data_IF_999111322017
#
_entry.id   IF_999111322017
#
_cell.length_a   1.000
_cell.length_b   1.000
_cell.length_c   1.000
_cell.angle_alpha   90.00
_cell.angle_beta   90.00
_cell.angle_gamma   90.00
#
_symmetry.space_group_name_H-M   'P 1'
#
loop_
_entity.id
_entity.type
_entity.pdbx_description
1 polymer ?
#
# COMPACT_ATOMS: atom_id res chain seq x y z
N UNK A 1 19.83 15.20 26.71
CA UNK A 1 21.19 16.02 25.95
C UNK A 1 20.85 15.79 25.06
N UNK A 2 21.08 17.08 24.22
CA UNK A 2 21.04 16.98 22.29
C UNK A 2 22.50 16.63 21.73
N UNK A 3 22.22 15.74 20.50
CA UNK A 3 23.77 15.54 20.06
C UNK A 3 24.48 15.95 19.77
N UNK A 4 24.11 17.66 19.50
CA UNK A 4 25.64 18.29 19.45
C UNK A 4 26.12 18.64 21.10
N UNK A 5 25.31 18.59 22.03
CA UNK A 5 25.80 18.64 23.29
C UNK A 5 27.15 17.04 23.71
N UNK A 6 26.27 16.13 23.14
CA UNK A 6 27.08 15.13 23.36
C UNK A 6 28.47 14.67 22.51
N UNK A 7 27.96 15.59 21.06
CA UNK A 7 29.61 15.81 20.47
C UNK A 7 30.65 16.43 21.02
N UNK A 8 29.99 17.42 21.69
CA UNK A 8 31.45 18.65 22.38
C UNK A 8 31.66 17.81 23.64
N UNK A 9 31.08 16.90 24.86
CA UNK A 9 31.75 16.03 25.69
C UNK A 9 32.69 15.07 25.06
N UNK A 10 32.30 14.17 24.03
CA UNK A 10 33.17 13.42 23.27
C UNK A 10 34.76 13.53 22.99
N UNK A 11 34.37 15.14 22.16
CA UNK A 11 35.90 15.70 21.73
C UNK A 11 36.51 15.77 22.86
N UNK A 12 36.28 16.63 24.30
CA UNK A 12 36.86 17.27 25.28
C UNK A 12 37.14 15.67 25.96
N UNK A 13 36.64 14.98 26.19
CA UNK A 13 36.99 14.04 26.56
C UNK A 13 38.12 12.82 25.85
N UNK A 14 38.05 12.88 24.18
CA UNK A 14 39.14 12.21 23.46
C UNK A 14 40.28 12.39 24.08
N UNK A 15 40.67 13.49 23.56
CA UNK A 15 42.33 14.25 23.86
C UNK A 15 42.82 13.64 25.38
N UNK A 16 41.83 13.58 26.22
CA UNK A 16 42.18 12.98 27.42
C UNK A 16 42.73 11.80 27.52
N UNK A 17 41.21 10.55 26.98
CA UNK A 17 41.66 9.37 26.67
C UNK A 17 42.41 8.94 26.10
N UNK A 18 42.86 9.69 25.06
CA UNK A 18 43.87 9.09 24.39
C UNK A 18 45.57 9.11 25.62
N UNK A 19 45.76 10.17 26.69
CA UNK A 19 47.44 10.36 26.96
C UNK A 19 46.69 9.61 28.21
N UNK A 20 45.35 8.68 28.70
CA UNK A 20 45.19 8.50 29.94
C UNK A 20 45.77 7.03 30.43
N UNK A 21 46.58 6.76 31.52
CA UNK A 21 46.55 5.29 31.96
C UNK A 21 45.32 4.52 32.18
N UNK A 22 45.16 3.27 32.00
CA UNK A 22 44.16 2.40 32.22
C UNK A 22 43.43 2.74 33.22
N UNK A 23 43.46 2.92 34.32
CA UNK A 23 42.71 3.35 35.63
C UNK A 23 41.73 4.71 35.62
N UNK A 24 42.54 5.46 34.83
CA UNK A 24 41.81 6.97 34.58
C UNK A 24 40.76 6.65 33.26
N UNK A 25 41.46 6.11 32.07
CA UNK A 25 40.45 5.49 30.86
C UNK A 25 39.38 4.54 31.54
N UNK A 26 39.30 3.85 32.55
CA UNK A 26 38.02 3.28 32.94
C UNK A 26 37.05 4.34 33.28
N UNK A 27 37.58 5.28 34.43
CA UNK A 27 36.83 6.54 34.83
C UNK A 27 36.03 7.49 33.68
N UNK A 28 37.29 7.69 31.89
CA UNK A 28 36.70 8.60 31.64
C UNK A 28 36.03 8.14 30.70
N UNK A 29 35.78 6.45 30.53
CA UNK A 29 34.62 5.58 29.80
C UNK A 29 33.17 5.70 31.08
N UNK A 30 33.30 5.39 32.08
CA UNK A 30 32.33 5.58 33.01
C UNK A 30 31.57 6.69 33.59
N UNK A 31 32.41 8.06 32.95
CA UNK A 31 32.18 8.95 32.68
C UNK A 31 30.79 9.49 31.36
N UNK A 32 31.65 8.89 30.28
CA UNK A 32 30.91 9.10 29.28
C UNK A 32 29.45 8.47 29.40
N UNK A 33 29.44 7.09 30.02
CA UNK A 33 28.64 5.83 30.14
C UNK A 33 27.22 7.20 30.88
N UNK A 34 27.74 7.74 31.79
CA UNK A 34 26.60 8.84 32.62
C UNK A 34 26.25 9.50 32.13
N UNK A 35 27.09 10.69 31.45
CA UNK A 35 26.43 12.09 31.01
C UNK A 35 26.21 11.63 29.41
N UNK A 36 26.16 11.03 28.85
CA UNK A 36 25.46 10.68 27.27
C UNK A 36 24.19 9.75 27.26
N UNK A 37 24.29 8.65 28.30
CA UNK A 37 23.91 7.50 28.02
C UNK A 37 24.33 6.58 27.38
N UNK A 38 25.56 6.56 27.05
CA UNK A 38 25.96 5.60 26.20
C UNK A 38 26.41 4.12 26.80
N UNK A 39 26.38 3.05 26.03
CA UNK A 39 26.41 1.99 26.08
C UNK A 39 28.22 1.67 26.43
N UNK A 40 28.77 0.90 27.46
CA UNK A 40 29.87 0.81 27.62
C UNK A 40 30.96 0.47 26.30
N UNK A 41 30.31 -0.30 25.54
CA UNK A 41 30.91 -0.76 24.24
C UNK A 41 30.96 0.31 23.55
N UNK A 42 29.77 1.21 23.68
CA UNK A 42 29.87 2.62 22.33
C UNK A 42 30.47 3.39 22.88
N UNK A 43 30.78 3.66 23.95
CA UNK A 43 31.64 5.04 24.59
C UNK A 43 33.17 4.26 24.28
N UNK A 44 33.65 3.24 24.57
CA UNK A 44 35.04 2.87 24.18
C UNK A 44 35.19 3.41 22.93
N UNK A 45 34.66 2.53 21.71
CA UNK A 45 34.54 2.94 20.32
C UNK A 45 34.77 4.40 20.05
N UNK A 46 34.09 4.77 20.57
CA UNK A 46 34.02 6.67 20.39
C UNK A 46 35.10 6.89 20.65
N UNK A 47 35.61 6.92 21.81
CA UNK A 47 36.98 7.45 22.69
C UNK A 47 38.06 7.17 22.15
N UNK A 48 37.84 5.80 20.93
CA UNK A 48 39.39 5.15 20.22
C UNK A 48 39.48 5.99 19.24
N UNK A 49 38.27 6.99 18.66
CA UNK A 49 38.08 7.52 17.44
C UNK A 49 37.69 7.00 16.31
N UNK A 50 37.38 5.63 16.61
CA UNK A 50 36.29 4.72 15.22
C UNK A 50 35.22 5.39 15.81
N UNK A 51 34.97 7.03 14.95
CA UNK A 51 33.43 7.10 14.40
C UNK A 51 33.25 5.89 13.64
N UNK A 52 32.00 5.35 13.48
CA UNK A 52 31.81 4.34 11.91
C UNK A 52 31.79 6.22 11.40
N UNK A 53 32.66 6.00 10.82
CA UNK A 53 32.79 6.80 8.99
C UNK A 53 31.45 6.34 8.20
N UNK A 54 31.52 7.23 7.54
CA UNK A 54 30.01 7.53 6.35
C UNK A 54 30.63 5.93 5.83
N UNK A 55 29.74 4.48 6.14
CA UNK A 55 30.74 3.65 5.57
C UNK A 55 30.66 3.75 4.03
N UNK A 56 31.81 3.70 4.06
CA UNK A 56 32.69 3.74 2.56
C UNK A 56 32.61 2.22 2.48
N UNK A 57 31.68 2.58 0.81
CA UNK A 57 31.65 1.53 0.09
C UNK A 57 32.73 0.49 0.24
N UNK A 58 32.75 -0.97 0.77
CA UNK A 58 33.83 -2.02 1.33
C UNK A 58 34.02 -2.16 -0.53
N UNK A 59 34.73 -2.17 -1.13
CA UNK A 59 35.28 -2.34 -2.19
C UNK A 59 35.30 -3.80 -2.25
N UNK A 60 34.71 -4.42 -1.96
CA UNK A 60 34.56 -6.21 -1.27
C UNK A 60 33.75 -6.82 -1.19
N UNK A 61 32.71 -6.62 -1.49
CA UNK A 61 31.36 -7.39 -2.17
C UNK A 61 31.83 -8.05 -2.94
N UNK A 62 30.80 -9.70 -3.26
CA UNK A 62 30.52 -10.66 -4.08
C UNK A 62 30.60 -9.92 -5.59
N UNK A 63 31.13 -10.63 -6.59
CA UNK A 63 30.88 -9.90 -7.82
C UNK A 63 29.21 -9.68 -8.12
N UNK A 64 28.58 -8.56 -8.60
CA UNK A 64 27.08 -8.37 -8.81
C UNK A 64 27.18 -9.61 -9.65
N UNK A 65 25.64 -10.97 -9.09
CA UNK A 65 25.22 -11.57 -10.13
C UNK A 65 23.94 -11.41 -11.15
N UNK A 66 23.92 -10.27 -11.08
CA UNK A 66 22.82 -9.57 -12.08
C UNK A 66 23.46 -8.32 -12.62
N UNK A 67 23.60 -8.62 -14.02
CA UNK A 67 23.84 -7.47 -14.98
C UNK A 67 23.15 -5.90 -15.30
N UNK A 68 23.45 -4.75 -15.41
CA UNK A 68 23.05 -3.97 -16.20
C UNK A 68 21.53 -4.29 -16.98
N UNK A 69 21.69 -5.43 -17.87
CA UNK A 69 20.36 -6.03 -18.55
C UNK A 69 19.52 -6.44 -17.87
N UNK A 70 19.67 -7.37 -17.05
CA UNK A 70 18.25 -8.14 -16.34
C UNK A 70 18.02 -6.89 -15.03
N UNK A 71 18.76 -6.09 -14.35
CA UNK A 71 18.49 -4.96 -13.80
C UNK A 71 17.61 -4.11 -14.53
N UNK A 72 17.49 -3.33 -15.82
CA UNK A 72 17.09 -2.64 -16.64
C UNK A 72 15.34 -3.50 -16.74
N UNK A 73 15.56 -4.85 -17.10
CA UNK A 73 14.06 -5.46 -17.19
C UNK A 73 13.41 -5.19 -16.25
N UNK A 74 13.98 -6.12 -14.95
CA UNK A 74 13.09 -5.34 -13.44
C UNK A 74 12.64 -4.31 -13.35
N UNK A 75 13.43 -2.86 -13.63
CA UNK A 75 13.26 -1.63 -13.79
C UNK A 75 11.99 -1.47 -14.58
N UNK A 76 12.07 -1.91 -15.75
CA UNK A 76 10.90 -1.11 -16.25
C UNK A 76 9.22 -2.16 -15.98
N UNK A 77 9.64 -3.34 -15.38
CA UNK A 77 8.26 -4.03 -15.10
C UNK A 77 7.69 -3.40 -13.94
N UNK A 78 9.00 -3.13 -12.99
CA UNK A 78 8.58 -2.41 -11.91
C UNK A 78 7.87 -1.14 -11.82
N UNK A 79 8.10 -0.23 -13.33
CA UNK A 79 7.58 1.07 -13.43
C UNK A 79 6.09 1.04 -14.05
N UNK A 80 6.25 0.61 -14.98
CA UNK A 80 5.02 0.12 -15.35
C UNK A 80 4.04 -0.49 -14.28
N UNK A 81 4.31 -1.32 -13.81
CA UNK A 81 3.85 -2.13 -12.63
C UNK A 81 3.20 -1.35 -11.02
N UNK A 82 3.59 -0.07 -10.94
CA UNK A 82 3.24 1.16 -10.26
C UNK A 82 3.99 0.76 -8.73
N UNK A 83 5.17 0.41 -9.18
CA UNK A 83 6.29 0.35 -7.57
C UNK A 83 5.96 -0.81 -6.74
N UNK A 84 5.33 -2.01 -7.33
CA UNK A 84 5.23 -3.09 -5.77
C UNK A 84 6.38 -3.33 -5.14
N UNK A 85 5.95 -3.54 -4.05
CA UNK A 85 7.03 -4.55 -3.51
C UNK A 85 7.22 -5.45 -3.97
N UNK A 86 8.77 -6.37 -3.48
CA UNK A 86 9.56 -7.26 -3.80
C UNK A 86 9.08 -8.39 -3.86
N UNK A 87 7.95 -8.72 -3.03
CA UNK A 87 6.82 -9.79 -2.66
C UNK A 87 5.70 -9.84 -3.52
N UNK A 88 5.52 -9.05 -4.39
CA UNK A 88 4.46 -8.70 -5.10
C UNK A 88 4.92 -8.84 -6.80
N UNK A 89 6.18 -7.89 -6.79
CA UNK A 89 6.96 -8.11 -8.01
C UNK A 89 7.45 -9.75 -8.62
N UNK A 90 7.67 -10.22 -7.82
CA UNK A 90 8.39 -11.95 -7.91
C UNK A 90 7.18 -12.40 -8.84
N UNK A 91 5.46 -11.93 -8.34
CA UNK A 91 4.16 -12.95 -8.77
C UNK A 91 4.42 -12.08 -9.87
N UNK A 92 4.08 -10.69 -9.99
CA UNK A 92 4.31 -10.14 -11.66
C UNK A 92 5.45 -10.47 -12.98
N UNK A 93 6.67 -10.68 -12.60
CA UNK A 93 7.19 -10.63 -13.12
C UNK A 93 7.01 -12.23 -14.45
N UNK A 94 6.46 -13.18 -14.04
CA UNK A 94 5.99 -13.97 -15.39
C UNK A 94 4.80 -13.36 -16.00
N UNK A 95 3.60 -12.79 -15.56
CA UNK A 95 2.78 -11.91 -16.09
C UNK A 95 3.29 -10.99 -16.97
N UNK A 96 4.14 -9.89 -16.66
CA UNK A 96 4.13 -8.76 -17.05
C UNK A 96 5.40 -9.10 -18.19
N UNK A 97 6.04 -10.25 -18.57
CA UNK A 97 7.46 -10.61 -19.19
C UNK A 97 7.41 -10.46 -20.56
N UNK A 98 5.43 -11.36 -20.88
CA UNK A 98 5.46 -10.93 -22.38
C UNK A 98 4.58 -9.00 -22.77
N UNK A 99 4.37 -8.58 -21.71
CA UNK A 99 4.21 -7.28 -22.22
C UNK A 99 5.60 -6.55 -22.39
N UNK A 100 6.82 -7.21 -21.46
CA UNK A 100 7.97 -6.25 -21.75
C UNK A 100 8.70 -6.85 -23.37
N UNK A 101 8.61 -7.73 -23.84
CA UNK A 101 9.09 -8.54 -24.81
C UNK A 101 8.53 -7.73 -25.98
N UNK A 102 7.34 -7.39 -26.10
CA UNK A 102 6.87 -6.69 -27.09
C UNK A 102 6.98 -5.76 -27.14
N UNK A 103 7.02 -4.39 -26.35
CA UNK A 103 7.56 -3.64 -26.43
C UNK A 103 9.12 -3.08 -26.84
N UNK A 104 9.69 -3.97 -25.76
CA UNK A 104 11.41 -3.80 -25.68
C UNK A 104 12.10 -4.73 -26.44
N UNK A 105 11.42 -5.74 -27.38
CA UNK A 105 12.21 -6.91 -27.96
C UNK A 105 12.28 -7.54 -27.10
N UNK A 106 12.73 -9.26 -27.71
CA UNK A 106 12.44 -9.89 -27.42
C UNK A 106 14.18 -10.24 -26.58
N UNK A 107 13.92 -11.17 -25.39
CA UNK A 107 15.10 -11.23 -24.40
C UNK A 107 15.66 -12.77 -25.02
N UNK A 108 17.11 -12.83 -24.05
CA UNK A 108 17.86 -13.87 -24.74
C UNK A 108 17.45 -14.66 -23.25
N UNK A 109 17.37 -15.60 -23.16
CA UNK A 109 16.89 -17.00 -22.56
C UNK A 109 17.70 -16.62 -21.14
N UNK A 110 18.96 -16.91 -21.30
CA UNK A 110 19.82 -16.73 -20.01
C UNK A 110 19.24 -15.16 -19.19
N UNK A 111 19.12 -14.31 -19.92
CA UNK A 111 18.43 -13.05 -19.06
C UNK A 111 17.12 -13.22 -18.46
N UNK A 112 16.17 -14.18 -19.23
CA UNK A 112 15.24 -14.14 -18.87
C UNK A 112 14.52 -15.03 -17.76
N UNK A 113 15.26 -16.10 -17.87
CA UNK A 113 15.59 -17.20 -16.57
C UNK A 113 16.52 -16.21 -15.39
N UNK A 114 17.27 -15.19 -15.75
CA UNK A 114 17.69 -15.21 -14.36
C UNK A 114 16.71 -13.91 -13.80
N UNK A 115 15.94 -13.29 -14.61
CA UNK A 115 14.83 -12.28 -14.20
C UNK A 115 14.12 -13.00 -13.42
N UNK A 116 13.50 -13.87 -13.64
CA UNK A 116 12.38 -14.47 -14.12
C UNK A 116 12.72 -15.70 -12.33
N UNK A 117 13.89 -15.96 -11.77
CA UNK A 117 14.83 -16.86 -10.39
C UNK A 117 14.69 -15.57 -9.42
N UNK A 118 14.56 -14.42 -9.67
CA UNK A 118 15.02 -13.43 -8.52
C UNK A 118 14.14 -13.34 -7.05
N UNK A 119 15.03 -13.40 -6.37
CA UNK A 119 13.84 -13.39 -5.01
C UNK A 119 13.36 -11.96 -4.72
N UNK A 120 12.24 -11.83 -4.25
CA UNK A 120 11.81 -10.91 -3.17
C UNK A 120 13.05 -9.86 -2.65
N UNK A 121 13.56 -10.79 -2.04
CA UNK A 121 14.87 -9.64 -1.11
C UNK A 121 16.05 -9.19 -2.44
N UNK A 122 16.08 -10.06 -2.97
CA UNK A 122 16.76 -9.11 -4.14
C UNK A 122 16.44 -8.03 -5.16
N UNK A 123 15.29 -8.47 -5.33
CA UNK A 123 14.55 -7.03 -6.31
C UNK A 123 14.79 -6.03 -5.23
N UNK A 124 13.73 -6.12 -3.89
CA UNK A 124 13.81 -5.21 -2.91
C UNK A 124 15.52 -4.25 -3.09
N UNK A 125 16.52 -4.88 -2.86
CA UNK A 125 17.85 -4.13 -2.79
C UNK A 125 18.29 -3.62 -4.09
N UNK A 126 17.51 -4.51 -5.24
CA UNK A 126 18.25 -3.51 -6.88
C UNK A 126 17.53 -2.50 -6.56
N UNK A 127 16.30 -2.68 -6.56
CA UNK A 127 15.31 -1.13 -6.67
C UNK A 127 15.56 -0.02 -5.14
N UNK A 128 16.11 -0.33 -4.55
CA UNK A 128 16.33 0.41 -2.89
C UNK A 128 16.44 1.88 -3.37
N UNK A 129 17.63 2.22 -4.54
CA UNK A 129 17.71 3.44 -4.62
C UNK A 129 16.75 4.16 -5.39
N UNK A 130 16.27 3.61 -6.19
CA UNK A 130 15.00 3.99 -7.41
C UNK A 130 13.76 4.02 -6.03
N UNK A 131 13.32 3.24 -5.47
CA UNK A 131 12.24 3.76 -4.48
C UNK A 131 12.50 5.02 -3.41
N UNK A 132 13.44 5.37 -3.20
CA UNK A 132 13.53 6.34 -2.54
C UNK A 132 13.50 7.88 -3.19
N UNK A 133 12.98 8.08 -4.80
CA UNK A 133 12.39 8.93 -5.62
C UNK A 133 11.37 8.93 -5.78
N UNK A 134 10.36 7.55 -6.04
CA UNK A 134 9.01 7.72 -5.49
C UNK A 134 8.51 7.78 -4.43
N UNK A 135 8.16 8.94 -3.94
CA UNK A 135 7.28 9.31 -2.24
C UNK A 135 6.18 10.46 -2.72
N UNK A 136 4.93 9.82 -2.23
CA UNK A 136 3.53 11.09 -2.59
C UNK A 136 3.39 12.08 -1.20
N UNK A 137 2.65 12.93 -1.51
CA UNK A 137 2.38 13.68 0.11
C UNK A 137 0.97 13.53 0.52
N UNK A 138 0.52 13.40 1.75
CA UNK A 138 -1.20 13.29 2.39
C UNK A 138 -2.15 14.65 2.27
N UNK A 139 -3.12 14.52 2.28
CA UNK A 139 -4.34 15.13 2.78
C UNK A 139 -5.78 14.36 3.00
N UNK A 140 -6.45 14.36 3.86
CA UNK A 140 -7.95 13.69 3.78
C UNK A 140 -9.29 14.52 4.63
N UNK A 141 -10.27 14.16 4.48
CA UNK A 141 -11.59 14.91 5.10
C UNK A 141 -12.94 14.33 5.32
N UNK A 142 -13.51 14.00 6.11
CA UNK A 142 -14.68 13.70 7.15
C UNK A 142 -16.06 14.22 6.69
N UNK A 143 -16.89 13.26 6.36
CA UNK A 143 -18.90 13.73 6.14
C UNK A 143 -19.57 13.34 7.61
N UNK A 144 -20.94 12.94 7.00
CA UNK A 144 -22.27 13.50 7.20
C UNK A 144 -22.71 12.55 8.81
N UNK A 145 -24.45 12.60 8.58
CA UNK A 145 -25.23 12.30 10.46
C UNK A 145 -26.47 11.50 10.23
N UNK A 146 -27.17 11.56 9.52
CA UNK A 146 -28.83 11.21 9.19
C UNK A 146 -29.09 9.86 8.98
N UNK A 147 -28.43 8.72 8.12
CA UNK A 147 -29.16 7.30 8.15
C UNK A 147 -28.21 6.07 9.22
N UNK A 148 -27.57 6.87 9.71
CA UNK A 148 -26.64 5.80 10.74
C UNK A 148 -27.81 4.82 11.83
N UNK A 149 -28.65 4.63 12.27
CA UNK A 149 -29.50 4.49 12.67
C UNK A 149 -30.22 3.19 11.78
N UNK A 150 -30.41 2.50 10.81
CA UNK A 150 -31.21 2.23 9.90
C UNK A 150 -30.66 0.74 9.29
N UNK A 151 -29.40 1.53 8.74
CA UNK A 151 -28.45 0.40 8.60
C UNK A 151 -27.28 -0.46 9.34
N UNK A 152 -27.32 -1.69 9.62
CA UNK A 152 -26.80 -2.12 11.21
C UNK A 152 -25.38 -2.36 11.15
N UNK A 153 -24.66 -1.38 12.26
CA UNK A 153 -22.93 -1.81 12.10
C UNK A 153 -22.52 -3.05 12.42
N UNK A 154 -21.50 -3.13 11.56
CA UNK A 154 -21.11 -4.73 11.20
C UNK A 154 -20.00 -4.67 12.82
N UNK A 155 -20.10 -5.92 13.52
CA UNK A 155 -20.02 -6.05 14.43
C UNK A 155 -18.90 -7.14 15.11
N UNK A 156 -18.81 -8.43 13.83
CA UNK A 156 -18.31 -8.65 13.63
C UNK A 156 -17.29 -9.01 12.39
N UNK A 157 -16.53 -9.64 11.99
CA UNK A 157 -15.41 -9.94 10.83
C UNK A 157 -16.31 -10.77 10.12
N UNK A 158 -16.98 -10.53 8.54
CA UNK A 158 -17.32 -12.14 8.07
C UNK A 158 -16.48 -12.95 8.25
N UNK A 159 -17.23 -14.11 8.07
CA UNK A 159 -17.03 -15.10 7.76
C UNK A 159 -16.41 -15.68 5.89
N UNK A 160 -16.11 -15.14 5.67
CA UNK A 160 -15.96 -14.94 4.20
C UNK A 160 -15.21 -16.03 3.41
N UNK A 161 -16.14 -17.05 3.10
CA UNK A 161 -15.92 -18.17 2.86
C UNK A 161 -15.81 -18.21 0.91
N UNK A 162 -15.92 -17.38 0.19
CA UNK A 162 -16.08 -17.14 -1.18
C UNK A 162 -16.14 -15.80 -1.27
N UNK A 163 -15.81 -15.23 -3.21
CA UNK A 163 -16.30 -13.71 -3.38
C UNK A 163 -18.28 -13.48 -3.20
N UNK A 164 -18.21 -12.21 -3.42
CA UNK A 164 -19.62 -11.70 -3.15
C UNK A 164 -19.74 -10.43 -2.02
N UNK A 165 -18.76 -10.55 -1.21
CA UNK A 165 -18.60 -10.09 -0.20
C UNK A 165 -17.66 -7.92 -0.25
N UNK A 166 -18.44 -7.01 -0.56
CA UNK A 166 -17.72 -6.20 -1.41
C UNK A 166 -17.68 -5.09 0.11
N UNK A 167 -16.54 -4.49 0.19
CA UNK A 167 -16.38 -2.86 0.98
C UNK A 167 -16.08 -1.97 -0.11
N UNK A 168 -16.57 -1.11 -0.07
CA UNK A 168 -16.72 0.17 -0.54
C UNK A 168 -16.73 1.78 0.18
N UNK A 169 -15.80 2.43 -0.73
CA UNK A 169 -15.07 3.69 -0.06
C UNK A 169 -15.37 4.74 -1.01
N UNK A 170 -14.95 6.07 -1.09
CA UNK A 170 -14.93 7.02 -1.40
C UNK A 170 -13.81 7.95 -1.77
N UNK A 171 -13.34 8.63 -2.73
CA UNK A 171 -12.29 9.41 -2.99
C UNK A 171 -12.76 10.83 -3.63
N UNK A 172 -12.44 11.75 -2.39
CA UNK A 172 -12.42 13.01 -3.08
C UNK A 172 -11.23 13.57 -3.94
N UNK A 173 -11.74 14.11 -4.83
CA UNK A 173 -11.12 15.16 -6.33
C UNK A 173 -11.27 16.23 -5.80
N UNK A 174 -11.03 16.32 -4.95
CA UNK A 174 -11.26 18.44 -4.63
C UNK A 174 -9.89 19.57 -4.22
N UNK A 175 -8.88 17.99 -4.55
CA UNK A 175 -7.79 19.08 -4.36
C UNK A 175 -7.15 19.58 -2.84
N UNK A 176 -7.03 20.96 -2.78
CA UNK A 176 -6.50 21.64 -1.72
C UNK A 176 -7.65 22.40 -1.38
N UNK A 177 -9.03 22.19 -1.99
CA UNK A 177 -10.23 22.77 -1.40
C UNK A 177 -11.41 21.98 -1.45
N UNK A 178 -12.04 21.69 0.00
CA UNK A 178 -13.82 20.97 -0.65
C UNK A 178 -14.74 21.56 -1.28
N UNK A 179 -14.48 22.93 -1.48
CA UNK A 179 -15.66 24.02 -2.13
C UNK A 179 -16.05 23.87 -3.02
N UNK A 180 -17.20 24.03 -3.42
CA UNK A 180 -17.67 23.90 -5.20
C UNK A 180 -17.83 22.40 -5.37
N UNK A 181 -17.65 21.81 -6.71
CA UNK A 181 -18.26 20.75 -6.90
C UNK A 181 -17.13 19.78 -7.93
N UNK A 182 -17.31 18.78 -7.46
CA UNK A 182 -15.92 17.74 -8.65
C UNK A 182 -16.07 16.47 -7.94
N UNK A 183 -15.10 15.93 -9.16
CA UNK A 183 -15.23 14.28 -9.42
C UNK A 183 -14.77 13.39 -7.54
N UNK A 184 -15.44 12.67 -7.79
CA UNK A 184 -15.54 11.46 -6.86
C UNK A 184 -15.48 10.39 -7.46
N UNK A 185 -14.03 9.35 -6.77
CA UNK A 185 -14.39 8.11 -7.14
C UNK A 185 -14.27 6.98 -6.17
N UNK A 186 -15.20 6.10 -6.63
CA UNK A 186 -15.67 5.17 -5.71
C UNK A 186 -15.02 4.27 -5.86
N UNK A 187 -14.37 2.72 -4.95
CA UNK A 187 -13.65 1.90 -5.08
C UNK A 187 -14.74 0.53 -3.95
N UNK A 188 -14.69 -0.17 -5.15
CA UNK A 188 -15.45 -1.35 -4.31
C UNK A 188 -14.63 -2.79 -4.38
N UNK A 189 -14.03 -3.14 -3.14
CA UNK A 189 -13.62 -4.48 -3.26
C UNK A 189 -13.89 -5.63 -2.77
N UNK A 190 -13.86 -6.67 -3.50
CA UNK A 190 -14.01 -8.48 -2.45
C UNK A 190 -13.12 -8.74 -1.64
N UNK A 191 -13.40 -9.02 -0.83
CA UNK A 191 -13.23 -9.45 0.73
C UNK A 191 -12.53 -11.12 0.86
N UNK A 192 -13.20 -11.70 -0.03
CA UNK A 192 -12.04 -13.32 -0.78
C UNK A 192 -11.28 -13.15 -1.70
N UNK A 193 -11.51 -12.26 -2.88
CA UNK A 193 -10.58 -12.48 -4.18
C UNK A 193 -9.51 -11.16 -3.85
N UNK A 194 -10.11 -10.07 -3.16
CA UNK A 194 -9.72 -9.09 -3.33
C UNK A 194 -9.84 -8.51 -4.95
N UNK A 195 -10.78 -8.93 -5.91
CA UNK A 195 -11.38 -8.29 -7.41
C UNK A 195 -12.06 -6.54 -6.42
N UNK A 196 -11.40 -5.62 -7.46
CA UNK A 196 -11.86 -4.08 -7.53
C UNK A 196 -12.61 -3.87 -8.48
N UNK A 197 -13.46 -3.63 -8.92
CA UNK A 197 -14.02 -2.52 -9.09
C UNK A 197 -14.20 -1.03 -9.04
N UNK A 198 -14.17 -0.02 -9.58
CA UNK A 198 -14.12 1.27 -9.67
C UNK A 198 -15.29 2.48 -10.27
N UNK A 199 -15.76 3.38 -9.94
CA UNK A 199 -16.39 4.10 -10.90
C UNK A 199 -16.44 5.04 -10.56
N UNK A 200 -15.98 6.52 -11.79
CA UNK A 200 -16.04 8.15 -11.17
C UNK A 200 -17.34 8.55 -11.48
N UNK A 201 -17.65 9.98 -10.26
CA UNK A 201 -19.26 9.75 -10.43
C UNK A 201 -19.06 11.53 -10.24
N UNK A 202 -20.08 12.28 -10.50
CA UNK A 202 -20.00 13.91 -10.20
C UNK A 202 -20.42 13.94 -9.20
N UNK A 203 -19.84 14.59 -8.13
CA UNK A 203 -20.03 14.75 -6.43
C UNK A 203 -20.87 13.57 -5.95
N UNK A 204 -21.33 13.50 -4.52
CA UNK A 204 -21.56 12.58 -3.84
C UNK A 204 -22.94 12.53 -4.19
N UNK A 205 -23.68 12.54 -5.10
CA UNK A 205 -24.98 12.36 -5.02
C UNK A 205 -24.86 11.21 -5.47
N UNK A 206 -26.51 10.90 -4.35
CA UNK A 206 -27.21 9.35 -4.06
C UNK A 206 -27.52 8.50 -5.33
N UNK A 207 -28.09 9.57 -6.39
CA UNK A 207 -28.38 8.97 -7.82
C UNK A 207 -27.17 8.36 -8.38
N UNK A 208 -26.33 8.93 -8.49
CA UNK A 208 -25.10 8.83 -9.41
C UNK A 208 -24.46 7.86 -8.92
N UNK A 209 -24.35 7.34 -7.46
CA UNK A 209 -23.50 6.45 -6.77
C UNK A 209 -24.54 4.97 -6.90
N UNK A 210 -26.17 5.35 -6.76
CA UNK A 210 -26.40 3.94 -7.19
C UNK A 210 -26.56 3.25 -8.46
N UNK A 211 -26.75 4.15 -9.88
CA UNK A 211 -26.22 4.27 -10.78
C UNK A 211 -25.03 3.45 -11.35
N UNK A 212 -24.06 3.87 -10.89
CA UNK A 212 -22.60 3.11 -10.51
C UNK A 212 -22.70 1.80 -10.02
N UNK A 213 -23.35 1.64 -8.97
CA UNK A 213 -23.08 0.76 -8.44
C UNK A 213 -23.85 -0.93 -9.51
N UNK A 214 -24.89 0.09 -9.62
CA UNK A 214 -25.61 -1.27 -10.73
C UNK A 214 -25.14 -2.11 -11.53
N UNK A 215 -24.20 -0.78 -12.29
CA UNK A 215 -23.70 -1.14 -13.80
C UNK A 215 -22.26 -2.00 -13.17
N UNK A 216 -21.58 -1.50 -11.94
CA UNK A 216 -20.67 -2.42 -11.79
C UNK A 216 -21.36 -3.45 -11.28
N UNK A 217 -22.30 -3.92 -10.68
CA UNK A 217 -22.65 -5.75 -9.73
C UNK A 217 -22.82 -5.64 -11.48
N UNK A 218 -23.64 -5.48 -12.34
CA UNK A 218 -23.96 -6.56 -13.22
C UNK A 218 -22.58 -6.87 -13.87
N UNK A 219 -21.31 -6.22 -13.79
CA UNK A 219 -20.04 -6.58 -14.45
C UNK A 219 -19.37 -7.38 -13.47
N UNK A 220 -19.42 -7.62 -12.57
CA UNK A 220 -19.02 -8.62 -11.16
C UNK A 220 -18.87 -9.89 -11.97
N UNK A 221 -17.62 -10.96 -11.40
CA UNK A 221 -17.69 -12.19 -12.27
C UNK A 221 -18.28 -13.18 -11.22
N UNK A 222 -18.97 -12.50 -10.20
CA UNK A 222 -19.42 -13.40 -9.15
C UNK A 222 -21.19 -12.58 -8.42
N UNK A 223 -21.83 -13.11 -7.71
CA UNK A 223 -23.08 -12.50 -7.22
C UNK A 223 -22.49 -11.77 -6.15
N UNK A 224 -23.03 -10.72 -6.11
CA UNK A 224 -23.13 -9.46 -4.82
C UNK A 224 -24.35 -10.42 -3.85
N UNK A 225 -23.08 -10.59 -2.49
CA UNK A 225 -24.02 -11.24 -1.59
C UNK A 225 -23.88 -10.14 -0.45
N UNK A 226 -23.38 -9.16 0.13
CA UNK A 226 -22.66 -8.52 0.94
C UNK A 226 -22.32 -7.02 0.27
N UNK A 227 -22.66 -6.07 1.24
CA UNK A 227 -22.23 -4.46 0.50
C UNK A 227 -21.98 -3.82 2.41
N UNK A 228 -20.46 -3.63 2.36
CA UNK A 228 -20.01 -2.99 3.71
C UNK A 228 -19.38 -1.29 3.03
N UNK A 229 -20.34 -0.40 3.80
CA UNK A 229 -19.39 1.00 3.77
C UNK A 229 -18.57 1.58 4.57
N UNK A 230 -18.37 2.59 4.35
CA UNK A 230 -17.86 4.02 5.43
C UNK A 230 -19.18 4.33 5.79
N UNK A 231 -19.14 5.61 6.94
CA UNK A 231 -20.11 6.06 7.22
C UNK A 231 -21.05 7.58 6.93
N UNK A 232 -20.25 6.88 5.01
CA UNK A 232 -20.28 8.66 4.43
C UNK A 232 -21.78 8.71 3.85
N UNK A 233 -22.46 9.43 3.28
CA UNK A 233 -23.63 10.32 3.19
C UNK A 233 -24.07 9.23 1.63
N UNK A 234 -22.93 9.48 1.12
CA UNK A 234 -22.90 8.85 -0.29
C UNK A 234 -23.20 7.04 -0.73
N UNK A 235 -23.31 6.65 0.65
CA UNK A 235 -23.37 5.30 0.38
C UNK A 235 -24.78 4.90 1.53
N UNK A 236 -24.66 5.69 2.60
CA UNK A 236 -25.73 5.77 3.55
C UNK A 236 -26.87 5.97 3.00
N UNK A 237 -27.51 6.03 1.91
CA UNK A 237 -28.34 6.63 1.67
C UNK A 237 -30.07 5.66 1.26
N UNK A 238 -31.23 6.15 1.28
CA UNK A 238 -32.62 5.47 1.02
C UNK A 238 -32.48 4.80 -0.42
N UNK A 239 -31.89 5.27 -1.16
CA UNK A 239 -31.75 4.82 -2.52
C UNK A 239 -30.60 3.60 -2.80
N UNK A 240 -29.86 3.09 -2.28
CA UNK A 240 -29.14 2.25 -2.27
C UNK A 240 -29.26 1.37 -1.11
N UNK A 241 -29.85 1.67 0.08
CA UNK A 241 -30.52 0.90 0.79
C UNK A 241 -31.80 0.08 0.21
N UNK A 242 -33.18 0.55 -0.65
CA UNK A 242 -33.88 0.22 -1.21
C UNK A 242 -33.00 -0.81 -2.96
N UNK A 243 -32.48 -0.44 -3.40
CA UNK A 243 -31.48 -1.31 -4.05
C UNK A 243 -31.32 -2.63 -4.10
N UNK A 244 -30.64 -3.14 -2.70
CA UNK A 244 -30.29 -3.95 -2.02
C UNK A 244 -31.27 -4.51 -1.62
N UNK A 245 -32.31 -3.98 -0.59
CA UNK A 245 -33.55 -4.65 -0.35
C UNK A 245 -34.36 -5.16 -1.12
N UNK A 246 -34.84 -4.32 -2.11
CA UNK A 246 -35.95 -4.41 -2.47
C UNK A 246 -35.76 -6.18 -4.16
N UNK A 247 -34.74 -6.74 -3.68
CA UNK A 247 -34.96 -8.10 -4.14
C UNK A 247 -35.18 -9.57 -3.63
N UNK A 248 -35.43 -10.20 -4.95
CA UNK A 248 -35.68 -11.99 -4.01
C UNK A 248 -34.49 -11.84 -3.38
N UNK A 249 -33.65 -11.57 -3.57
CA UNK A 249 -32.34 -12.09 -2.54
C UNK A 249 -31.72 -10.93 -2.05
N UNK A 250 -32.28 -10.55 -1.17
CA UNK A 250 -31.55 -9.27 -0.49
C UNK A 250 -30.14 -9.38 -0.45
N UNK A 251 -29.33 -8.20 -0.62
CA UNK A 251 -27.90 -7.87 -0.16
C UNK A 251 -27.41 -7.56 0.90
N UNK A 252 -27.01 -8.39 1.94
CA UNK A 252 -26.69 -7.77 3.50
C UNK A 252 -25.89 -6.32 3.26
N UNK A 253 -26.50 -5.42 3.90
CA UNK A 253 -25.88 -4.25 3.75
C UNK A 253 -25.26 -3.81 5.36
N UNK A 254 -24.62 -3.65 5.37
CA UNK A 254 -23.58 -3.21 6.31
C UNK A 254 -22.72 -1.80 6.31
N UNK A 255 -23.01 -1.01 7.44
CA UNK A 255 -22.11 0.09 7.68
C UNK A 255 -20.83 -0.39 8.66
N UNK A 256 -19.47 0.17 8.55
CA UNK A 256 -18.32 -0.11 9.58
C UNK A 256 -18.79 0.68 10.79
N UNK A 257 -17.97 -0.24 11.90
CA UNK A 257 -17.87 0.78 13.17
C UNK A 257 -17.40 2.42 13.14
N UNK A 258 -18.09 3.24 13.79
CA UNK A 258 -17.83 4.63 14.01
C UNK A 258 -15.97 4.58 14.98
N UNK A 259 -15.23 5.43 14.20
CA UNK A 259 -13.53 5.33 14.88
C UNK A 259 -12.72 4.30 15.25
N UNK A 260 -13.22 2.66 14.13
CA UNK A 260 -12.54 1.97 13.94
C UNK A 260 -11.60 1.49 12.56
N UNK A 261 -10.91 1.79 12.64
CA UNK A 261 -9.85 1.83 11.25
C UNK A 261 -10.01 0.86 10.92
N UNK A 262 -9.80 -0.73 11.57
CA UNK A 262 -9.44 -2.09 10.53
C UNK A 262 -10.75 -2.60 10.12
N UNK A 263 -11.92 -1.98 10.29
CA UNK A 263 -13.41 -2.65 9.36
C UNK A 263 -13.13 -2.34 8.15
N UNK A 264 -12.44 -1.25 7.12
CA UNK A 264 -12.27 -1.24 6.21
C UNK A 264 -11.08 -1.08 5.66
N UNK A 265 -10.01 -1.37 5.92
CA UNK A 265 -8.89 -1.99 5.68
C UNK A 265 -8.84 -2.10 4.53
N UNK A 266 -9.50 -3.29 3.72
CA UNK A 266 -9.24 -3.89 2.44
C UNK A 266 -9.47 -2.53 1.48
N UNK A 267 -10.02 -1.85 1.70
CA UNK A 267 -10.68 -0.71 0.61
C UNK A 267 -10.22 0.28 0.54
N UNK A 268 -9.49 0.36 1.86
CA UNK A 268 -8.95 1.96 2.34
C UNK A 268 -7.24 1.99 1.77
N UNK A 269 -6.57 0.54 1.57
CA UNK A 269 -5.19 0.32 0.99
C UNK A 269 -5.09 0.03 -0.44
N UNK A 270 -6.96 -0.31 -1.16
CA UNK A 270 -6.91 0.27 -2.53
C UNK A 270 -7.16 1.41 -3.24
N UNK A 271 -7.97 2.42 -2.13
CA UNK A 271 -7.85 3.90 -2.32
C UNK A 271 -6.86 4.76 -2.19
N UNK A 272 -5.54 4.34 -1.76
CA UNK A 272 -4.33 4.91 -2.31
C UNK A 272 -3.43 4.10 -3.33
N UNK A 273 -3.32 2.72 -3.60
CA UNK A 273 -2.79 2.28 -4.57
C UNK A 273 -3.04 2.13 -6.12
N UNK A 274 -4.76 2.15 -5.79
CA UNK A 274 -5.85 2.25 -7.25
C UNK A 274 -6.45 3.41 -7.54
N UNK A 275 -6.60 4.54 -6.44
CA UNK A 275 -6.46 5.98 -7.19
C UNK A 275 -6.02 6.74 -7.19
N UNK A 276 -5.20 7.37 -5.87
CA UNK A 276 -3.87 8.22 -5.65
C UNK A 276 -3.05 7.86 -6.25
N UNK A 277 -2.34 6.68 -6.67
CA UNK A 277 -1.55 6.18 -7.61
C UNK A 277 -1.78 6.72 -8.82
N UNK A 278 -2.95 6.57 -9.26
CA UNK A 278 -3.15 6.90 -10.84
C UNK A 278 -3.59 8.27 -11.19
N UNK A 279 -4.61 8.59 -10.37
CA UNK A 279 -5.38 9.62 -10.15
C UNK A 279 -4.64 11.19 -9.81
N UNK A 280 -3.36 10.71 -8.52
CA UNK A 280 -2.81 12.06 -7.77
C UNK A 280 -3.95 12.73 -6.99
N UNK A 281 -3.22 13.62 -6.41
CA UNK A 281 -4.08 14.50 -5.27
C UNK A 281 -5.18 16.01 -6.15
N UNK A 282 -5.04 16.25 -7.19
CA UNK A 282 -5.59 17.31 -8.40
C UNK A 282 -7.07 17.30 -8.12
N UNK A 283 -6.95 18.58 -8.28
CA UNK A 283 -8.64 18.87 -8.32
C UNK A 283 -9.49 19.19 -9.72
N UNK A 284 -10.41 17.96 -10.03
CA UNK A 284 -10.64 17.41 -11.14
C UNK A 284 -12.80 18.09 -10.62
N UNK A 285 -12.72 19.77 -11.32
CA UNK A 285 -14.18 20.04 -11.28
C UNK A 285 -14.78 20.26 -12.64
N UNK A 286 -13.82 19.73 -13.50
CA UNK A 286 -14.79 19.39 -14.80
C UNK A 286 -15.33 18.33 -15.27
N UNK A 287 -17.36 18.92 -15.46
CA UNK A 287 -17.89 17.23 -15.38
C UNK A 287 -17.70 16.23 -16.84
N UNK A 288 -16.77 16.73 -17.83
CA UNK A 288 -16.96 15.39 -19.15
C UNK A 288 -15.80 15.04 -18.71
N UNK A 289 -14.74 15.25 -17.56
CA UNK A 289 -13.64 14.06 -16.94
C UNK A 289 -14.38 12.77 -16.00
N UNK A 290 -15.50 13.06 -16.26
CA UNK A 290 -16.29 11.93 -15.16
C UNK A 290 -16.07 10.84 -16.16
N UNK A 291 -16.96 10.64 -17.32
CA UNK A 291 -17.08 9.98 -17.96
C UNK A 291 -15.95 9.19 -18.74
N UNK A 292 -14.92 9.54 -18.84
CA UNK A 292 -13.25 9.52 -19.82
C UNK A 292 -13.07 8.52 -18.72
N UNK A 293 -13.04 9.06 -17.28
CA UNK A 293 -12.14 8.42 -15.87
C UNK A 293 -12.94 7.38 -15.71
N UNK A 294 -14.28 7.58 -15.72
CA UNK A 294 -15.37 5.88 -15.65
C UNK A 294 -14.89 5.19 -16.83
N UNK A 295 -14.55 5.10 -17.86
CA UNK A 295 -14.15 3.91 -19.03
C UNK A 295 -13.07 3.92 -18.70
N UNK A 296 -12.02 4.31 -18.38
CA UNK A 296 -10.75 3.91 -17.96
C UNK A 296 -10.90 2.73 -16.61
N UNK A 297 -11.49 3.42 -15.72
CA UNK A 297 -11.45 2.35 -14.75
C UNK A 297 -12.49 0.80 -15.15
N UNK A 298 -13.50 1.13 -15.99
CA UNK A 298 -14.42 0.14 -16.51
C UNK A 298 -13.11 -0.96 -17.34
N UNK A 299 -12.38 -0.31 -18.12
CA UNK A 299 -12.22 -0.85 -19.00
C UNK A 299 -10.65 -1.33 -18.71
N UNK A 300 -9.77 -0.64 -19.07
CA UNK A 300 -8.10 -1.20 -18.62
C UNK A 300 -7.69 -1.21 -17.68
N UNK A 301 -8.29 -0.24 -16.48
CA UNK A 301 -7.38 -0.11 -15.42
C UNK A 301 -8.17 -0.95 -14.36
N UNK A 302 -9.33 -1.95 -14.59
CA UNK A 302 -9.95 -3.06 -14.56
C UNK A 302 -8.89 -3.99 -14.62
N UNK A 303 -8.60 -3.90 -16.01
CA UNK A 303 -8.13 -5.04 -16.35
C UNK A 303 -6.80 -5.82 -15.30
N UNK A 304 -6.02 -4.25 -15.74
CA UNK A 304 -4.87 -4.43 -15.34
C UNK A 304 -4.61 -4.59 -13.58
N UNK A 305 -5.55 -4.45 -12.98
CA UNK A 305 -6.02 -4.61 -11.40
C UNK A 305 -6.32 -5.72 -11.36
N UNK A 306 -7.13 -6.42 -11.72
CA UNK A 306 -7.48 -7.87 -11.51
C UNK A 306 -6.77 -9.07 -11.80
N UNK A 307 -5.85 -8.95 -13.02
CA UNK A 307 -5.01 -9.64 -13.77
C UNK A 307 -3.76 -9.32 -13.61
N UNK A 308 -3.23 -8.32 -13.62
CA UNK A 308 -1.42 -7.73 -13.66
C UNK A 308 -1.41 -7.72 -12.11
N UNK A 309 -1.88 -7.25 -11.43
CA UNK A 309 -1.60 -7.16 -9.95
C UNK A 309 -1.88 -7.96 -8.58
N UNK A 310 -0.71 -8.45 -8.79
CA UNK A 310 -1.23 -9.65 -6.97
C UNK A 310 -1.47 -8.67 -6.05
N UNK A 311 -2.47 -9.24 -5.09
CA UNK A 311 -2.68 -8.63 -3.66
C UNK A 311 -2.30 -10.29 -2.50
N UNK A 312 -1.62 -9.65 -1.82
CA UNK A 312 -1.34 -10.88 -0.10
C UNK A 312 -2.17 -10.27 0.54
N UNK A 313 -2.81 -11.32 1.30
CA UNK A 313 -3.66 -11.40 2.43
C UNK A 313 -3.31 -11.62 3.64
N UNK A 314 -3.51 -11.32 4.77
CA UNK A 314 -3.58 -11.35 5.95
C UNK A 314 -3.28 -12.17 6.50
N UNK A 315 -2.89 -13.80 6.73
CA UNK A 315 -2.98 -14.89 6.98
C UNK A 315 -3.32 -14.73 9.07
N UNK A 316 -2.06 -14.52 9.44
CA UNK A 316 -2.29 -14.52 10.31
C UNK A 316 -1.98 -12.88 11.27
N UNK A 317 -2.01 -12.59 12.42
CA UNK A 317 -1.46 -11.38 13.01
C UNK A 317 -1.39 -11.44 14.57
N UNK A 318 -0.15 -11.83 14.82
CA UNK A 318 0.15 -12.08 16.34
C UNK A 318 1.03 -10.90 16.88
N UNK A 319 0.82 -10.25 18.34
CA UNK A 319 1.29 -9.46 18.85
C UNK A 319 1.76 -10.06 20.31
N UNK A 320 3.37 -9.61 19.86
CA UNK A 320 4.34 -10.22 21.34
C UNK A 320 4.61 -9.21 21.58
N UNK A 321 4.09 -8.21 22.99
CA UNK A 321 4.41 -7.26 23.74
C UNK A 321 4.15 -5.47 22.79
N UNK A 322 5.10 -5.46 22.44
CA UNK A 322 4.49 -3.84 21.60
C UNK A 322 5.28 -4.14 20.24
N UNK A 323 5.42 -5.59 19.87
CA UNK A 323 5.88 -6.26 17.99
C UNK A 323 4.79 -6.46 17.42
N UNK A 324 4.30 -6.33 16.45
CA UNK A 324 3.39 -7.10 15.99
C UNK A 324 3.79 -7.86 14.34
N UNK A 325 3.75 -9.21 14.58
CA UNK A 325 4.18 -10.23 13.92
C UNK A 325 2.49 -10.28 12.76
N UNK A 326 3.06 -9.93 10.98
CA UNK A 326 2.10 -10.58 10.04
C UNK A 326 2.09 -11.38 9.10
N UNK A 327 1.58 -12.50 9.17
CA UNK A 327 2.33 -13.34 8.08
C UNK A 327 0.95 -13.28 6.98
N UNK A 328 1.76 -13.47 5.93
CA UNK A 328 0.84 -12.92 4.73
C UNK A 328 1.02 -14.44 3.81
N UNK A 329 -0.03 -14.32 2.85
CA UNK A 329 -0.67 -15.68 2.26
C UNK A 329 0.53 -15.11 0.56
N UNK A 330 0.56 -16.08 0.15
CA UNK A 330 1.18 -16.04 -1.67
C UNK A 330 1.09 -14.98 -2.18
N UNK A 331 1.44 -14.13 -2.78
CA UNK A 331 0.74 -13.01 -3.54
C UNK A 331 0.03 -13.94 -5.07
N UNK A 332 -1.44 -13.42 -4.80
CA UNK A 332 -2.05 -14.16 -6.51
C UNK A 332 -2.79 -12.54 -6.84
N UNK A 333 -3.02 -13.04 -7.92
CA UNK A 333 -3.74 -11.64 -8.65
C UNK A 333 -5.69 -12.01 -8.54
N UNK A 334 -6.28 -11.33 -8.22
CA UNK A 334 -8.01 -11.57 -8.10
C UNK A 334 -8.61 -12.40 -8.74
N UNK A 335 -8.08 -12.31 -10.14
CA UNK A 335 -8.34 -13.38 -11.04
C UNK A 335 -7.74 -14.77 -11.01
N UNK A 336 -6.79 -15.07 -10.04
CA UNK A 336 -5.56 -16.15 -9.54
C UNK A 336 -6.60 -16.95 -8.97
N UNK A 337 -7.03 -15.50 -7.59
CA UNK A 337 -7.81 -16.35 -6.67
C UNK A 337 -9.49 -17.08 -6.83
N UNK A 338 -10.06 -16.22 -7.76
CA UNK A 338 -11.38 -16.65 -8.35
C UNK A 338 -11.26 -17.73 -9.36
N UNK A 339 -10.48 -18.15 -9.54
CA UNK A 339 -10.34 -18.96 -10.55
C UNK A 339 -10.13 -20.55 -9.81
N UNK A 340 -9.21 -20.36 -8.68
CA UNK A 340 -9.10 -21.47 -7.71
C UNK A 340 -10.00 -21.24 -6.51
N UNK A 341 -11.23 -20.51 -6.95
CA UNK A 341 -12.15 -20.67 -5.79
C UNK A 341 -13.78 -21.57 -6.88
N UNK A 342 -13.77 -21.43 -7.84
CA UNK A 342 -14.58 -22.38 -8.91
C UNK A 342 -13.86 -23.70 -8.91
#
# INVERSE_FOLDING_TARGET
MSAGSRKEVVERLHGRYGRAGRLYRRKLIDQLCEVCGYERKYAIKVLNGRRPGPRGLQQGGARPVYTAAEVAVVRWIWDWADYPCGKRLVAMLPLWMRSYQRRQGELQKPVREKVLGMSAATLDRLLAADRVKVQPRRGGTKPGRLLRSQIPVRCESWDVKGPGYLEADSVDHGGTSTAGSYMHSITYTDIYSGWVEQAAVWNKGAVGVVSRTRQIEAELPFPLLAFDSDNGGEFLNHHLWRYFGSRRQPVHFTRSREYHKNDNAHVEQKNFTKVRQLLGYERYDQPELVDRVHDLYRHEWRLLQNFFQPVMKLVEKRREGAKVHKRYDVAQTPAQRLLAWT
#
